data_IF_019958599146
#
_entry.id   IF_019958599146
#
_cell.length_a   1.000
_cell.length_b   1.000
_cell.length_c   1.000
_cell.angle_alpha   90.00
_cell.angle_beta   90.00
_cell.angle_gamma   90.00
#
_symmetry.space_group_name_H-M   'P 1'
#
loop_
_entity.id
_entity.type
_entity.pdbx_description
1 polymer ?
#
# COMPACT_ATOMS: atom_id res chain seq x y z
N UNK A 1 12.75 -83.49 34.69
CA UNK A 1 12.01 -83.26 33.86
C UNK A 1 11.94 -81.58 32.78
N UNK A 2 12.45 -81.28 31.56
CA UNK A 2 12.60 -80.51 30.98
C UNK A 2 11.21 -79.27 31.11
N UNK A 3 11.25 -78.40 31.93
CA UNK A 3 10.29 -77.43 32.29
C UNK A 3 10.37 -76.30 31.20
N UNK A 4 9.40 -76.16 30.03
CA UNK A 4 9.59 -74.87 29.19
C UNK A 4 8.56 -73.94 29.19
N UNK A 5 8.53 -72.83 29.08
CA UNK A 5 7.72 -72.09 28.57
C UNK A 5 7.73 -71.03 27.53
N UNK A 6 6.69 -70.99 26.73
CA UNK A 6 6.51 -70.57 25.46
C UNK A 6 5.59 -69.53 24.95
N UNK A 7 6.43 -68.49 23.92
CA UNK A 7 4.98 -67.71 23.78
C UNK A 7 3.93 -68.20 22.48
N UNK A 8 3.27 -68.20 23.22
CA UNK A 8 1.74 -68.89 21.96
C UNK A 8 1.87 -68.05 20.51
N UNK A 9 1.42 -68.88 19.29
CA UNK A 9 2.20 -68.42 17.79
C UNK A 9 1.65 -66.84 17.43
N UNK A 10 0.64 -66.71 18.68
CA UNK A 10 0.30 -65.25 17.78
C UNK A 10 0.11 -64.53 19.26
N UNK A 11 1.54 -64.55 20.03
CA UNK A 11 1.76 -63.40 21.37
C UNK A 11 2.74 -62.63 21.15
N UNK A 12 2.51 -61.42 21.22
CA UNK A 12 3.73 -60.41 20.99
C UNK A 12 4.63 -60.70 21.96
N UNK A 13 5.64 -60.55 21.51
CA UNK A 13 7.60 -60.88 22.05
C UNK A 13 8.13 -59.26 22.62
N UNK A 14 6.95 -58.66 21.87
CA UNK A 14 7.54 -56.63 22.36
C UNK A 14 6.07 -56.11 23.22
N UNK A 15 6.54 -55.26 23.78
CA UNK A 15 5.31 -54.01 24.11
C UNK A 15 5.68 -52.62 24.21
N UNK A 16 5.28 -51.74 23.63
CA UNK A 16 5.72 -50.01 24.22
C UNK A 16 5.27 -49.77 25.47
N UNK A 17 6.36 -48.47 25.88
CA UNK A 17 5.53 -47.81 27.14
C UNK A 17 4.34 -47.45 27.32
N UNK A 18 3.98 -47.56 28.21
CA UNK A 18 2.57 -46.96 28.07
C UNK A 18 1.32 -47.79 27.77
N UNK A 19 1.39 -48.73 26.50
CA UNK A 19 0.53 -49.78 26.49
C UNK A 19 -0.16 -50.54 27.08
N UNK A 20 -1.49 -50.46 27.68
CA UNK A 20 -2.40 -50.72 28.50
C UNK A 20 -3.22 -51.73 27.82
N UNK A 21 -3.03 -52.82 26.83
CA UNK A 21 -4.19 -53.57 25.94
C UNK A 21 -3.10 -54.90 25.88
N UNK A 22 -1.59 -54.41 25.57
CA UNK A 22 -0.57 -56.19 25.29
C UNK A 22 -1.16 -56.75 25.95
N UNK A 23 -1.68 -58.07 25.48
CA UNK A 23 -1.60 -59.30 26.77
C UNK A 23 -0.95 -60.22 25.77
N UNK A 24 0.26 -60.36 26.72
CA UNK A 24 0.85 -61.95 26.12
C UNK A 24 0.75 -63.03 26.83
N UNK A 25 0.45 -63.97 25.61
CA UNK A 25 -0.23 -65.27 26.06
C UNK A 25 0.80 -66.57 25.96
N UNK A 26 1.21 -67.34 26.92
CA UNK A 26 2.23 -68.24 27.37
C UNK A 26 1.38 -69.89 27.63
N UNK A 27 2.54 -70.42 27.14
CA UNK A 27 1.91 -72.25 27.59
C UNK A 27 3.24 -72.89 28.26
N UNK A 28 3.07 -73.39 29.37
CA UNK A 28 3.73 -74.43 30.12
C UNK A 28 3.75 -75.46 29.89
N UNK A 29 5.17 -76.04 29.58
CA UNK A 29 5.21 -77.63 29.47
C UNK A 29 5.84 -78.38 30.33
N UNK A 30 6.06 -79.90 30.55
CA UNK A 30 6.95 -80.95 31.16
C UNK A 30 7.16 -81.85 30.24
N UNK A 31 8.72 -81.74 29.98
CA UNK A 31 9.00 -82.61 28.97
C UNK A 31 8.19 -82.98 27.48
N UNK A 32 7.63 -81.45 27.20
CA UNK A 32 6.90 -81.12 25.88
C UNK A 32 5.79 -81.22 25.63
N UNK A 33 5.08 -82.36 26.91
CA UNK A 33 3.53 -82.03 26.92
C UNK A 33 2.95 -80.96 27.90
N UNK A 34 2.00 -80.61 27.21
CA UNK A 34 1.11 -79.10 28.35
C UNK A 34 0.94 -79.37 30.21
N UNK A 35 1.19 -78.37 30.74
CA UNK A 35 0.73 -78.97 32.36
C UNK A 35 -0.63 -78.59 32.40
N UNK A 36 -1.21 -79.29 33.69
CA UNK A 36 -2.42 -78.96 33.78
C UNK A 36 -2.17 -77.95 34.98
N UNK A 37 -2.48 -76.78 34.82
CA UNK A 37 -2.44 -75.42 35.93
C UNK A 37 -3.80 -75.42 36.91
N UNK A 38 -5.01 -76.22 36.68
CA UNK A 38 -6.42 -76.10 37.52
C UNK A 38 -5.83 -76.60 38.57
N UNK A 39 -4.83 -77.03 39.38
CA UNK A 39 -4.53 -77.54 40.47
C UNK A 39 -3.85 -76.68 41.00
N UNK A 40 -3.16 -75.48 40.42
CA UNK A 40 -2.06 -74.23 40.98
C UNK A 40 -3.14 -73.68 41.55
N UNK A 41 -2.47 -73.68 43.30
CA UNK A 41 -2.61 -72.37 44.52
C UNK A 41 -2.09 -70.70 44.26
N UNK A 42 -1.44 -70.96 43.19
CA UNK A 42 -0.76 -69.91 43.10
C UNK A 42 -0.03 -69.49 41.65
N UNK A 43 -0.10 -68.67 41.34
CA UNK A 43 0.71 -68.39 39.47
C UNK A 43 0.91 -67.02 39.73
N UNK A 44 2.83 -66.58 39.59
CA UNK A 44 3.08 -65.58 39.73
C UNK A 44 4.45 -65.21 38.63
N UNK A 45 4.00 -64.37 37.38
CA UNK A 45 4.93 -63.93 36.49
C UNK A 45 6.14 -62.77 37.35
N UNK A 46 7.29 -63.60 36.71
CA UNK A 46 8.58 -62.87 37.27
C UNK A 46 9.43 -62.41 36.26
N UNK A 47 9.99 -60.93 36.25
CA UNK A 47 10.45 -60.21 35.40
C UNK A 47 11.92 -60.17 35.70
N UNK A 48 12.90 -59.98 35.29
CA UNK A 48 13.93 -59.47 35.22
C UNK A 48 15.24 -59.04 34.36
N UNK A 49 16.31 -58.47 34.56
CA UNK A 49 17.01 -58.38 33.11
C UNK A 49 18.50 -58.67 33.14
N UNK A 50 19.41 -58.45 32.67
CA UNK A 50 20.88 -58.47 33.57
C UNK A 50 21.13 -58.22 34.49
N UNK A 51 20.87 -57.48 34.87
CA UNK A 51 20.86 -56.75 36.33
C UNK A 51 20.28 -57.99 37.47
N UNK A 52 19.50 -58.71 36.83
CA UNK A 52 18.66 -59.95 37.97
C UNK A 52 17.54 -59.54 37.85
N UNK A 53 16.44 -60.05 39.04
CA UNK A 53 15.05 -59.82 39.22
C UNK A 53 14.67 -58.46 39.53
N UNK A 54 13.82 -57.92 39.23
CA UNK A 54 12.78 -56.90 38.95
C UNK A 54 11.82 -56.80 39.99
N UNK A 55 10.94 -57.38 39.12
CA UNK A 55 9.37 -57.42 40.22
C UNK A 55 8.56 -58.68 39.63
N UNK A 56 7.40 -59.02 40.39
CA UNK A 56 6.73 -59.88 39.94
C UNK A 56 5.11 -59.19 40.12
N UNK A 57 4.48 -60.04 39.47
CA UNK A 57 2.89 -60.08 38.94
C UNK A 57 2.25 -60.88 39.56
N UNK A 58 1.34 -61.24 40.25
CA UNK A 58 0.40 -62.34 40.70
C UNK A 58 -0.42 -62.64 39.19
N UNK A 59 -0.74 -63.36 38.41
CA UNK A 59 -1.68 -64.01 37.56
C UNK A 59 -3.16 -64.69 38.16
N UNK A 60 -4.19 -64.36 37.99
CA UNK A 60 -5.36 -64.54 38.78
C UNK A 60 -5.68 -65.94 38.51
N UNK A 61 -5.77 -67.22 39.26
CA UNK A 61 -5.86 -68.44 38.68
C UNK A 61 -7.34 -68.57 38.11
N UNK A 62 -8.52 -67.78 37.87
CA UNK A 62 -9.51 -67.52 37.84
C UNK A 62 -9.59 -66.97 35.96
N UNK A 63 -8.56 -66.50 35.88
CA UNK A 63 -8.36 -65.77 34.51
C UNK A 63 -7.85 -67.16 33.17
N UNK A 64 -7.26 -68.37 33.77
CA UNK A 64 -7.72 -69.14 33.29
C UNK A 64 -8.53 -70.22 32.48
N UNK A 65 -9.79 -69.63 32.81
CA UNK A 65 -11.11 -70.20 32.52
C UNK A 65 -11.08 -70.03 30.69
N UNK A 66 -11.07 -71.11 29.96
CA UNK A 66 -11.69 -70.81 28.72
C UNK A 66 -10.41 -70.72 28.04
N UNK A 67 -9.28 -70.95 28.56
CA UNK A 67 -7.51 -71.01 27.41
C UNK A 67 -8.07 -72.41 27.40
N UNK A 68 -7.00 -72.73 26.87
CA UNK A 68 -6.25 -74.11 26.37
C UNK A 68 -5.60 -74.65 27.53
N UNK A 69 -5.50 -75.86 28.17
CA UNK A 69 -4.53 -76.50 29.07
C UNK A 69 -2.84 -75.91 28.72
N UNK A 70 -2.92 -76.02 30.08
CA UNK A 70 -1.27 -75.03 30.37
C UNK A 70 -1.04 -73.41 29.82
N UNK A 71 -2.06 -72.92 29.38
CA UNK A 71 -1.93 -71.68 28.53
C UNK A 71 -2.28 -70.38 29.81
N UNK A 72 -1.47 -69.73 29.31
CA UNK A 72 -1.31 -68.55 30.42
C UNK A 72 -1.77 -67.40 30.01
N UNK A 73 -2.01 -66.14 30.47
CA UNK A 73 -2.82 -64.73 29.98
C UNK A 73 -1.96 -63.52 30.88
N UNK A 74 -1.42 -62.70 30.61
CA UNK A 74 -0.63 -61.67 31.28
C UNK A 74 -0.34 -60.39 30.42
N UNK A 75 -0.93 -59.33 30.86
CA UNK A 75 -0.97 -58.11 30.49
C UNK A 75 0.00 -57.38 31.33
N UNK A 76 1.19 -56.95 31.01
CA UNK A 76 2.18 -56.65 31.66
C UNK A 76 2.27 -55.03 32.25
N UNK A 77 1.22 -54.54 31.50
CA UNK A 77 0.61 -53.07 31.73
C UNK A 77 -0.46 -53.23 32.90
N UNK A 78 -0.69 -52.13 34.04
CA UNK A 78 -0.39 -51.40 34.34
C UNK A 78 1.21 -51.23 35.33
N UNK A 79 0.87 -53.15 35.54
CA UNK A 79 2.01 -53.05 36.81
C UNK A 79 3.52 -53.62 36.78
N UNK A 80 3.21 -55.18 36.04
CA UNK A 80 4.64 -55.33 35.67
C UNK A 80 6.04 -54.99 35.10
N UNK A 81 5.09 -53.92 34.16
CA UNK A 81 6.69 -53.26 33.77
C UNK A 81 6.46 -51.71 33.47
N UNK A 82 5.76 -51.29 34.80
CA UNK A 82 5.91 -49.62 34.56
C UNK A 82 7.25 -49.20 34.89
N UNK A 83 7.17 -48.01 34.93
CA UNK A 83 8.71 -47.23 34.60
C UNK A 83 9.72 -48.07 34.48
N UNK A 84 9.68 -49.00 33.54
CA UNK A 84 10.75 -49.86 33.10
C UNK A 84 11.48 -48.91 32.13
N UNK A 85 12.42 -48.79 31.50
CA UNK A 85 12.99 -48.50 30.40
C UNK A 85 12.78 -49.11 29.16
N UNK A 86 13.16 -48.73 28.28
CA UNK A 86 13.03 -49.50 26.97
C UNK A 86 14.38 -50.62 27.05
N UNK A 87 14.20 -51.70 26.60
CA UNK A 87 15.18 -52.82 26.29
C UNK A 87 14.76 -54.29 26.50
N UNK A 88 15.72 -55.16 26.54
CA UNK A 88 15.71 -56.58 26.86
C UNK A 88 15.25 -57.19 28.22
N UNK A 89 14.45 -57.60 28.33
CA UNK A 89 13.88 -58.45 29.56
C UNK A 89 13.63 -59.66 29.46
N UNK A 90 13.50 -60.43 30.34
CA UNK A 90 13.38 -62.04 30.58
C UNK A 90 12.40 -62.15 31.89
N UNK A 91 11.46 -63.29 31.45
CA UNK A 91 10.29 -64.02 32.53
C UNK A 91 10.57 -65.13 32.85
N UNK A 92 9.89 -65.48 33.78
CA UNK A 92 9.86 -66.78 34.27
C UNK A 92 8.13 -66.93 35.03
N UNK A 93 7.67 -67.69 35.31
CA UNK A 93 6.19 -68.24 35.35
C UNK A 93 6.78 -69.01 36.67
N UNK A 94 6.07 -68.46 37.51
CA UNK A 94 6.21 -69.78 39.38
C UNK A 94 4.55 -70.25 39.31
N UNK A 95 4.50 -71.27 39.80
CA UNK A 95 3.66 -71.83 39.57
C UNK A 95 3.49 -72.69 41.06
N UNK A 96 2.55 -72.53 42.21
CA UNK A 96 2.80 -73.35 43.33
C UNK A 96 1.54 -74.14 43.20
N UNK A 97 1.18 -75.23 43.58
CA UNK A 97 0.59 -76.15 44.06
C UNK A 97 0.81 -76.58 45.43
N UNK A 98 -0.43 -77.96 45.70
CA UNK A 98 0.37 -78.35 47.02
C UNK A 98 1.89 -79.16 46.94
N UNK A 99 1.74 -79.80 45.69
CA UNK A 99 2.84 -80.66 45.90
C UNK A 99 4.54 -79.45 45.94
N UNK A 100 4.23 -78.51 45.45
CA UNK A 100 5.11 -77.27 45.53
C UNK A 100 5.06 -76.43 44.49
N UNK A 101 6.34 -75.69 44.59
CA UNK A 101 6.10 -74.58 43.53
C UNK A 101 7.04 -75.10 41.89
N UNK A 102 6.73 -75.03 40.79
CA UNK A 102 7.60 -75.15 39.69
C UNK A 102 7.81 -73.84 38.99
N UNK A 103 9.22 -73.74 38.57
CA UNK A 103 9.56 -72.75 37.90
C UNK A 103 9.53 -72.73 36.06
N UNK A 104 8.65 -72.19 35.51
CA UNK A 104 9.17 -72.38 34.09
C UNK A 104 9.82 -70.70 33.57
N UNK A 105 10.76 -71.08 32.90
CA UNK A 105 11.37 -72.34 32.17
C UNK A 105 12.25 -72.70 33.20
N UNK A 106 12.85 -74.15 33.12
CA UNK A 106 14.13 -74.46 34.22
C UNK A 106 15.23 -74.41 33.80
N UNK A 107 15.64 -73.64 32.53
CA UNK A 107 16.75 -73.39 31.88
C UNK A 107 17.29 -71.65 31.80
N UNK A 108 17.02 -71.33 30.28
CA UNK A 108 17.47 -69.79 30.50
C UNK A 108 16.03 -69.07 30.37
N UNK A 109 15.64 -67.52 31.13
CA UNK A 109 14.41 -67.07 31.68
C UNK A 109 14.27 -66.70 29.84
N UNK A 110 12.49 -66.53 29.67
CA UNK A 110 12.13 -66.41 28.33
C UNK A 110 11.90 -64.59 28.04
N UNK A 111 12.77 -64.68 26.81
CA UNK A 111 13.23 -62.98 26.73
C UNK A 111 11.64 -62.42 25.85
N UNK A 112 11.72 -60.95 26.37
CA UNK A 112 11.14 -60.49 25.24
C UNK A 112 11.74 -58.63 24.97
N UNK A 113 11.25 -57.75 24.11
CA UNK A 113 11.40 -56.34 24.60
C UNK A 113 10.49 -55.06 24.90
N UNK A 114 10.69 -54.21 25.84
CA UNK A 114 10.26 -53.04 25.97
C UNK A 114 10.65 -51.98 25.08
N UNK A 115 10.36 -51.03 23.93
CA UNK A 115 10.09 -50.62 23.20
C UNK A 115 9.77 -48.92 23.76
N UNK A 116 10.30 -47.67 23.74
CA UNK A 116 9.84 -46.05 23.49
C UNK A 116 8.62 -46.31 22.79
N UNK A 117 7.33 -45.72 23.06
CA UNK A 117 6.65 -45.11 22.67
C UNK A 117 6.82 -43.90 21.82
N UNK A 118 6.29 -42.93 21.08
CA UNK A 118 6.84 -41.91 20.07
C UNK A 118 6.87 -41.04 20.60
N UNK A 119 6.00 -40.89 22.03
CA UNK A 119 5.87 -39.41 22.94
C UNK A 119 7.22 -39.64 23.96
N UNK A 120 7.77 -40.54 23.96
CA UNK A 120 9.21 -40.95 24.75
C UNK A 120 10.25 -40.67 23.32
N UNK A 121 10.07 -40.48 22.14
CA UNK A 121 11.09 -40.09 21.53
C UNK A 121 11.55 -38.94 21.56
N UNK A 122 12.71 -38.48 21.70
CA UNK A 122 13.96 -37.15 21.84
C UNK A 122 13.72 -36.95 20.59
N UNK A 123 12.59 -36.24 20.14
CA UNK A 123 12.05 -35.40 19.31
C UNK A 123 11.84 -33.67 19.79
N UNK A 124 12.62 -32.45 19.22
CA UNK A 124 12.40 -31.40 20.06
C UNK A 124 10.87 -31.16 19.33
N UNK A 125 10.28 -30.82 21.02
CA UNK A 125 8.75 -30.04 20.98
C UNK A 125 8.53 -28.66 19.92
N UNK A 126 7.63 -29.02 18.95
CA UNK A 126 6.95 -27.73 18.12
C UNK A 126 6.81 -26.74 19.21
N UNK A 127 7.26 -25.65 19.59
CA UNK A 127 7.34 -25.00 20.68
C UNK A 127 5.84 -23.97 20.03
N UNK A 128 4.97 -24.35 20.24
CA UNK A 128 3.94 -23.54 20.12
C UNK A 128 3.49 -22.35 21.33
N UNK A 129 3.71 -21.21 20.76
CA UNK A 129 3.75 -19.97 21.03
C UNK A 129 2.05 -20.03 21.93
N UNK A 130 1.65 -19.36 22.64
CA UNK A 130 0.14 -18.96 22.64
C UNK A 130 -0.27 -17.73 22.25
N UNK A 131 -1.34 -17.54 21.75
CA UNK A 131 -1.94 -16.41 20.77
C UNK A 131 -1.75 -15.37 21.30
N UNK A 132 -2.06 -14.91 22.74
CA UNK A 132 -1.42 -14.53 23.54
C UNK A 132 -0.27 -14.06 24.01
N UNK A 133 1.00 -14.25 23.70
CA UNK A 133 2.09 -14.22 24.34
C UNK A 133 2.73 -13.51 22.79
N UNK A 134 1.88 -14.24 21.78
CA UNK A 134 2.28 -13.78 20.49
C UNK A 134 2.17 -12.39 19.92
N UNK A 135 0.78 -11.45 20.58
CA UNK A 135 0.26 -10.34 20.88
C UNK A 135 1.43 -9.56 21.66
N UNK A 136 1.43 -10.38 22.60
CA UNK A 136 2.54 -9.58 23.71
C UNK A 136 3.64 -9.04 23.08
N UNK A 137 4.42 -9.82 22.31
CA UNK A 137 5.50 -10.17 21.67
C UNK A 137 5.37 -8.84 20.67
N UNK A 138 4.34 -8.53 19.52
CA UNK A 138 4.10 -7.84 18.51
C UNK A 138 4.32 -6.57 19.33
N UNK A 139 2.93 -6.45 20.37
CA UNK A 139 3.17 -5.13 20.64
C UNK A 139 4.37 -4.74 21.35
N UNK A 140 5.27 -5.74 21.93
CA UNK A 140 6.28 -5.18 22.69
C UNK A 140 7.20 -4.50 21.53
N UNK A 141 7.22 -5.37 20.06
CA UNK A 141 8.52 -5.33 19.13
C UNK A 141 7.75 -3.77 18.34
N UNK A 142 6.25 -3.21 18.33
CA UNK A 142 5.62 -2.36 17.72
C UNK A 142 6.20 -1.36 18.91
N UNK A 143 6.26 -1.66 20.07
CA UNK A 143 6.63 -0.19 20.95
C UNK A 143 8.22 0.21 20.82
N UNK A 144 9.17 -0.56 19.99
CA UNK A 144 10.30 0.04 19.80
C UNK A 144 10.49 0.36 18.54
N UNK A 145 9.68 0.88 17.63
CA UNK A 145 9.79 1.08 16.70
C UNK A 145 9.65 2.79 16.97
N UNK A 146 10.46 3.56 16.78
CA UNK A 146 10.88 5.15 17.17
C UNK A 146 9.50 5.70 15.97
N UNK A 147 8.40 6.19 16.56
CA UNK A 147 7.51 7.16 15.77
C UNK A 147 8.78 8.62 15.43
N UNK A 148 8.96 8.13 14.08
CA UNK A 148 9.75 9.34 13.70
C UNK A 148 8.83 10.63 13.94
N UNK A 149 9.33 11.68 14.67
CA UNK A 149 8.66 13.24 14.74
C UNK A 149 7.31 13.16 14.03
N UNK A 150 6.33 13.70 14.12
CA UNK A 150 5.22 13.89 13.84
C UNK A 150 5.75 15.32 13.70
N UNK A 151 5.80 15.00 12.15
CA UNK A 151 6.60 16.25 10.95
C UNK A 151 6.50 17.61 12.12
N UNK A 152 7.75 18.16 12.48
CA UNK A 152 8.38 19.42 12.66
C UNK A 152 7.93 20.65 11.73
N UNK A 153 6.84 21.45 11.79
CA UNK A 153 6.41 22.28 10.72
C UNK A 153 8.00 22.72 10.70
N UNK A 154 9.36 21.88 9.88
CA UNK A 154 10.20 22.64 9.74
C UNK A 154 10.03 24.47 9.21
N UNK A 155 10.47 25.18 9.79
CA UNK A 155 10.77 26.72 9.79
C UNK A 155 10.42 26.61 8.12
N UNK A 156 10.06 27.19 7.62
CA UNK A 156 10.02 26.88 5.98
C UNK A 156 11.04 28.14 5.95
N UNK A 157 12.41 28.28 5.66
CA UNK A 157 13.06 28.81 4.92
C UNK A 157 12.55 29.35 3.74
N UNK A 158 12.07 30.55 3.74
CA UNK A 158 11.44 31.17 2.65
C UNK A 158 12.55 31.93 1.64
N UNK A 159 13.72 31.80 2.19
CA UNK A 159 14.79 31.84 1.40
C UNK A 159 15.09 30.81 0.07
N UNK A 160 15.05 29.92 1.07
CA UNK A 160 15.43 28.58 0.49
C UNK A 160 14.58 27.98 -0.50
N UNK A 161 13.13 28.35 -0.08
CA UNK A 161 12.42 27.58 -1.26
C UNK A 161 11.68 28.90 -2.25
N UNK A 162 12.31 30.41 -1.99
CA UNK A 162 12.43 31.09 -3.57
C UNK A 162 13.63 30.54 -4.04
N UNK A 163 14.43 30.06 -3.66
CA UNK A 163 15.53 29.72 -4.60
C UNK A 163 15.90 28.81 -5.41
N UNK A 164 14.46 27.61 -5.06
CA UNK A 164 14.99 25.69 -5.34
C UNK A 164 14.20 26.02 -6.92
N UNK A 165 14.96 25.64 -7.34
CA UNK A 165 15.03 24.69 -8.58
C UNK A 165 13.42 24.45 -9.56
N UNK A 166 13.11 24.00 -8.87
CA UNK A 166 11.60 23.62 -9.00
C UNK A 166 10.45 24.85 -8.95
N UNK A 167 10.65 25.61 -7.94
CA UNK A 167 9.85 26.35 -7.09
C UNK A 167 10.09 27.48 -8.43
N UNK A 168 11.60 28.17 -8.01
CA UNK A 168 12.26 28.84 -9.61
C UNK A 168 11.16 28.44 -11.05
N UNK A 169 11.86 27.57 -11.28
CA UNK A 169 10.80 26.72 -12.58
C UNK A 169 9.43 27.22 -12.71
N UNK A 170 8.56 26.63 -11.39
CA UNK A 170 7.51 27.22 -11.45
C UNK A 170 6.87 28.74 -11.43
N UNK A 171 7.69 29.13 -10.90
CA UNK A 171 7.59 30.79 -10.70
C UNK A 171 7.71 31.47 -12.20
N UNK A 172 8.77 30.66 -12.89
CA UNK A 172 8.84 31.14 -14.29
C UNK A 172 8.06 30.65 -15.52
N UNK A 173 6.94 29.47 -15.19
CA UNK A 173 6.20 28.51 -15.66
C UNK A 173 4.53 30.02 -15.65
N UNK A 174 4.84 30.35 -14.19
CA UNK A 174 3.27 31.22 -14.04
C UNK A 174 3.29 32.72 -14.66
N UNK A 175 4.48 32.88 -14.78
CA UNK A 175 5.16 34.09 -14.90
C UNK A 175 4.91 34.02 -16.77
N UNK A 176 4.83 32.95 -17.48
CA UNK A 176 5.26 32.19 -18.59
C UNK A 176 3.67 32.02 -19.35
N UNK A 177 2.73 31.52 -18.28
CA UNK A 177 1.45 31.27 -18.44
C UNK A 177 0.33 32.54 -18.94
N UNK A 178 0.65 33.60 -18.44
CA UNK A 178 0.19 35.33 -18.77
C UNK A 178 1.08 35.49 -20.24
N UNK A 179 1.53 34.84 -20.95
CA UNK A 179 1.94 35.28 -22.33
C UNK A 179 0.80 34.48 -23.28
N UNK A 180 0.43 35.28 -24.17
CA UNK A 180 -1.13 34.35 -25.30
C UNK A 180 -1.90 35.22 -24.46
N UNK A 181 -2.22 35.99 -22.96
CA UNK A 181 -3.46 36.29 -22.55
C UNK A 181 -3.74 37.62 -22.62
N UNK A 182 -4.70 38.11 -23.67
CA UNK A 182 -5.44 39.22 -24.07
C UNK A 182 -5.65 40.12 -22.49
N UNK A 183 -4.65 41.59 -22.05
CA UNK A 183 -4.84 41.65 -21.04
C UNK A 183 -6.33 42.81 -21.02
N UNK A 184 -6.39 43.41 -22.39
CA UNK A 184 -7.83 44.31 -23.03
C UNK A 184 -9.06 43.95 -22.65
N UNK A 185 -9.92 44.82 -22.33
CA UNK A 185 -11.38 44.54 -21.61
C UNK A 185 -12.10 44.76 -23.43
N UNK A 186 -12.97 44.39 -23.91
CA UNK A 186 -13.73 44.45 -24.97
C UNK A 186 -13.71 44.82 -25.87
N UNK A 187 -12.50 44.07 -26.35
CA UNK A 187 -11.51 43.78 -27.43
C UNK A 187 -12.82 42.66 -28.50
N UNK A 188 -12.40 42.96 -30.11
CA UNK A 188 -13.18 42.14 -30.94
C UNK A 188 -11.92 41.74 -32.31
N UNK A 189 -12.28 40.15 -32.02
CA UNK A 189 -11.95 39.91 -33.72
C UNK A 189 -12.97 40.06 -34.86
N UNK A 190 -13.65 40.77 -34.47
CA UNK A 190 -14.59 41.22 -35.70
C UNK A 190 -14.04 42.82 -35.96
N UNK A 191 -14.38 43.06 -37.50
CA UNK A 191 -14.15 44.72 -37.81
C UNK A 191 -15.23 45.61 -37.13
N UNK A 192 -14.14 46.36 -36.62
CA UNK A 192 -15.19 47.63 -35.54
C UNK A 192 -14.86 48.96 -36.46
N UNK A 193 -14.95 49.64 -36.55
CA UNK A 193 -15.24 50.96 -37.40
C UNK A 193 -15.04 52.42 -36.08
N UNK A 194 -13.86 53.38 -35.63
CA UNK A 194 -14.03 54.35 -35.49
C UNK A 194 -14.61 55.27 -36.23
N UNK A 195 -15.84 56.22 -36.06
CA UNK A 195 -15.89 57.02 -37.11
C UNK A 195 -15.74 58.32 -36.71
N UNK A 196 -15.81 59.31 -37.80
CA UNK A 196 -15.30 60.97 -37.70
C UNK A 196 -14.10 60.81 -36.57
N UNK A 197 -13.40 60.15 -36.83
CA UNK A 197 -11.68 60.19 -36.38
C UNK A 197 -11.03 61.52 -36.14
N UNK A 198 -10.46 62.32 -35.61
CA UNK A 198 -9.35 63.34 -36.20
C UNK A 198 -8.75 63.90 -35.35
N UNK A 199 -7.94 65.03 -35.31
CA UNK A 199 -6.62 65.27 -34.25
C UNK A 199 -5.46 64.40 -34.46
N UNK A 200 -5.15 63.75 -33.53
CA UNK A 200 -4.28 62.96 -33.17
C UNK A 200 -4.60 61.32 -32.73
N UNK A 201 -5.86 61.42 -32.05
CA UNK A 201 -6.56 60.25 -31.47
C UNK A 201 -7.98 60.91 -30.86
N UNK A 202 -8.95 61.76 -31.72
CA UNK A 202 -10.18 62.01 -31.32
C UNK A 202 -11.28 61.17 -31.33
N UNK A 203 -12.17 60.43 -31.16
CA UNK A 203 -13.21 59.37 -31.88
C UNK A 203 -12.65 58.24 -32.14
N UNK A 204 -11.66 58.05 -31.39
CA UNK A 204 -10.91 56.27 -31.37
C UNK A 204 -11.19 55.88 -29.89
N UNK A 205 -12.27 54.56 -30.21
CA UNK A 205 -12.21 53.72 -29.04
C UNK A 205 -10.89 53.63 -27.77
N UNK A 206 -10.86 53.83 -27.21
CA UNK A 206 -9.90 53.55 -26.23
C UNK A 206 -10.18 52.13 -25.39
N UNK A 207 -8.96 51.03 -25.29
CA UNK A 207 -9.09 49.80 -24.48
C UNK A 207 -8.43 49.69 -23.60
N UNK A 208 -9.27 49.81 -22.05
CA UNK A 208 -8.54 49.53 -21.02
C UNK A 208 -8.27 48.21 -20.13
N UNK A 209 -6.93 47.93 -19.78
CA UNK A 209 -6.50 46.48 -19.24
C UNK A 209 -7.23 46.32 -18.12
N UNK A 210 -7.43 44.73 -18.16
CA UNK A 210 -7.98 44.15 -16.85
C UNK A 210 -7.50 44.61 -15.44
N UNK A 211 -6.02 44.59 -15.74
CA UNK A 211 -5.11 44.92 -14.78
C UNK A 211 -4.10 45.80 -15.37
N UNK A 212 -4.42 46.68 -14.41
CA UNK A 212 -3.64 48.32 -14.42
C UNK A 212 -2.24 48.47 -14.05
N UNK A 213 -1.81 47.93 -12.90
CA UNK A 213 -0.39 48.07 -12.55
C UNK A 213 0.64 47.09 -12.44
N UNK A 214 1.74 47.73 -13.01
CA UNK A 214 2.81 47.01 -13.58
C UNK A 214 4.29 46.24 -12.35
N UNK A 215 3.74 45.27 -11.55
CA UNK A 215 4.83 45.09 -10.15
C UNK A 215 5.91 44.63 -10.18
N UNK A 216 6.61 44.73 -11.30
CA UNK A 216 7.77 44.51 -11.72
C UNK A 216 7.83 45.30 -12.95
N UNK A 217 9.38 45.85 -13.47
CA UNK A 217 10.07 45.42 -14.99
C UNK A 217 9.25 44.09 -15.65
N UNK A 218 8.28 44.83 -16.73
CA UNK A 218 7.51 43.42 -17.45
C UNK A 218 7.70 44.14 -19.17
N UNK A 219 8.34 43.57 -20.14
CA UNK A 219 7.83 43.72 -21.18
C UNK A 219 6.68 43.06 -21.92
N UNK A 220 6.06 44.48 -22.34
CA UNK A 220 4.26 43.79 -23.01
C UNK A 220 4.46 44.04 -24.43
N UNK A 221 3.75 42.99 -25.13
CA UNK A 221 3.76 43.27 -26.90
C UNK A 221 2.19 43.91 -26.97
N UNK A 222 1.90 44.59 -27.51
CA UNK A 222 0.32 45.17 -27.87
C UNK A 222 0.36 45.36 -29.74
N UNK A 223 -1.00 44.53 -30.15
CA UNK A 223 -1.02 44.93 -31.71
C UNK A 223 -2.48 45.03 -32.02
N UNK A 224 -3.05 45.90 -32.56
CA UNK A 224 -3.92 45.10 -33.76
C UNK A 224 -4.02 45.51 -34.87
N UNK A 225 -4.86 44.97 -35.89
CA UNK A 225 -5.06 44.57 -37.00
C UNK A 225 -5.75 46.31 -37.72
N UNK A 226 -5.39 46.54 -38.16
CA UNK A 226 -6.01 47.71 -39.26
C UNK A 226 -6.35 47.66 -40.20
N UNK A 227 -7.55 48.07 -40.61
CA UNK A 227 -7.90 47.80 -42.29
C UNK A 227 -7.44 49.23 -42.94
N UNK A 228 -7.58 49.14 -44.46
CA UNK A 228 -7.37 50.44 -44.95
C UNK A 228 -7.69 52.15 -44.94
N UNK A 229 -7.36 53.06 -44.17
CA UNK A 229 -7.53 54.34 -43.67
C UNK A 229 -7.57 55.09 -44.78
N UNK A 230 -7.84 56.03 -44.52
CA UNK A 230 -7.30 57.86 -45.41
C UNK A 230 -6.00 58.09 -45.25
N UNK A 231 -5.50 57.55 -44.01
CA UNK A 231 -4.32 58.69 -43.48
C UNK A 231 -3.41 57.72 -42.78
N UNK A 232 -2.16 57.59 -42.71
CA UNK A 232 -1.66 56.45 -41.97
C UNK A 232 -1.93 56.65 -40.57
N UNK A 233 -2.00 55.45 -39.77
CA UNK A 233 -2.63 55.20 -38.59
C UNK A 233 -1.30 54.04 -38.29
N UNK A 234 -1.65 54.38 -36.60
CA UNK A 234 -0.58 53.08 -35.42
C UNK A 234 -1.70 52.79 -34.18
N UNK A 235 -1.04 51.85 -33.41
CA UNK A 235 -1.22 51.57 -32.38
C UNK A 235 -0.78 52.93 -31.37
N UNK A 236 -1.37 53.25 -30.23
CA UNK A 236 -0.78 53.66 -28.93
C UNK A 236 -1.11 53.20 -28.02
N UNK A 237 0.05 53.02 -26.90
CA UNK A 237 -0.09 52.76 -25.62
C UNK A 237 0.37 53.80 -24.59
N UNK A 238 -0.87 54.06 -23.72
CA UNK A 238 -0.38 55.10 -23.01
C UNK A 238 -0.79 54.71 -21.57
N UNK A 239 0.46 55.52 -20.92
CA UNK A 239 0.87 54.53 -19.72
C UNK A 239 1.35 55.38 -18.34
N UNK A 240 0.90 55.57 -17.33
CA UNK A 240 1.38 56.90 -16.22
C UNK A 240 2.39 55.89 -15.35
N UNK A 241 3.93 56.50 -15.54
CA UNK A 241 4.99 56.19 -14.50
C UNK A 241 4.89 56.56 -13.17
N UNK A 242 5.82 55.14 -12.05
CA UNK A 242 5.57 55.68 -10.72
C UNK A 242 5.43 57.19 -10.12
N UNK A 243 5.36 58.03 -10.52
CA UNK A 243 5.33 59.43 -10.15
C UNK A 243 4.00 60.04 -10.95
N UNK A 244 3.25 59.60 -11.64
CA UNK A 244 1.99 59.93 -11.90
C UNK A 244 2.24 60.71 -13.62
N UNK A 245 3.62 60.35 -14.51
CA UNK A 245 3.56 61.50 -15.51
C UNK A 245 3.30 60.51 -16.88
N UNK A 246 2.43 61.26 -17.67
CA UNK A 246 1.85 60.72 -18.98
C UNK A 246 3.26 59.79 -19.98
N UNK A 247 3.05 59.04 -20.37
CA UNK A 247 4.06 58.53 -21.31
C UNK A 247 2.73 57.62 -22.75
N UNK A 248 3.73 57.74 -23.26
CA UNK A 248 3.18 57.08 -25.14
C UNK A 248 4.24 56.32 -25.65
N UNK A 249 3.73 54.98 -26.12
CA UNK A 249 4.45 54.16 -26.99
C UNK A 249 3.57 53.96 -28.10
N UNK A 250 4.42 53.64 -29.35
CA UNK A 250 3.38 53.46 -30.62
C UNK A 250 4.05 52.89 -31.61
N UNK A 251 3.11 51.63 -32.52
CA UNK A 251 3.66 50.52 -32.91
C UNK A 251 4.29 51.29 -34.52
N UNK A 252 4.31 49.85 -35.14
CA UNK A 252 4.38 50.68 -36.74
C UNK A 252 3.41 51.33 -37.50
N UNK A 253 3.71 52.00 -38.11
CA UNK A 253 2.70 52.70 -39.05
C UNK A 253 2.24 51.79 -40.14
N UNK A 254 0.79 51.92 -40.70
CA UNK A 254 -0.19 51.57 -41.45
C UNK A 254 -0.17 52.50 -42.49
N UNK A 255 0.59 52.45 -43.39
CA UNK A 255 0.62 53.09 -44.74
C UNK A 255 -1.09 53.64 -44.80
N UNK A 256 -1.40 54.83 -45.12
CA UNK A 256 -2.66 55.08 -45.87
C UNK A 256 -3.05 54.41 -47.03
N UNK A 257 -4.31 53.82 -47.11
CA UNK A 257 -4.98 52.54 -48.18
C UNK A 257 -4.37 51.24 -48.05
N UNK A 258 -3.85 50.75 -46.98
CA UNK A 258 -3.17 49.51 -46.54
C UNK A 258 -3.59 49.07 -45.58
N UNK A 259 -3.41 48.08 -45.09
CA UNK A 259 -3.58 47.24 -43.88
C UNK A 259 -2.90 46.32 -43.57
N UNK A 260 -2.94 46.08 -42.18
CA UNK A 260 -1.91 45.42 -41.33
C UNK A 260 -1.61 45.54 -39.92
N UNK A 261 -0.83 44.70 -39.11
CA UNK A 261 -0.60 44.93 -37.36
C UNK A 261 0.30 45.68 -37.15
N UNK A 262 -0.14 47.14 -36.56
CA UNK A 262 0.71 47.90 -35.74
C UNK A 262 0.90 47.04 -34.69
N UNK A 263 2.18 47.22 -34.12
CA UNK A 263 2.58 46.32 -33.29
C UNK A 263 3.64 47.54 -32.40
N UNK A 264 3.19 47.63 -31.16
CA UNK A 264 4.79 47.57 -30.32
C UNK A 264 5.27 46.66 -29.12
N UNK A 265 6.28 46.59 -28.92
CA UNK A 265 6.95 45.55 -28.14
C UNK A 265 7.85 46.26 -27.08
N UNK A 266 7.85 46.32 -25.95
CA UNK A 266 9.02 47.51 -24.82
C UNK A 266 8.72 46.99 -23.40
N UNK A 267 9.60 47.32 -22.58
CA UNK A 267 9.62 47.41 -21.60
C UNK A 267 8.75 48.43 -20.55
N UNK A 268 7.90 47.53 -19.55
CA UNK A 268 7.53 48.88 -19.03
C UNK A 268 8.03 48.99 -17.60
N UNK A 269 8.56 49.95 -16.82
CA UNK A 269 9.27 49.84 -15.41
C UNK A 269 7.68 49.29 -14.30
N UNK A 270 8.88 49.00 -13.32
CA UNK A 270 7.77 48.45 -12.34
C UNK A 270 7.11 50.03 -11.70
N UNK A 271 6.17 49.99 -11.01
CA UNK A 271 5.40 51.34 -10.20
C UNK A 271 4.25 51.46 -11.37
N UNK A 272 4.38 51.12 -12.87
CA UNK A 272 4.02 51.83 -14.12
C UNK A 272 1.92 51.55 -13.72
N UNK A 273 1.17 52.22 -14.56
CA UNK A 273 -0.04 51.77 -14.60
C UNK A 273 -0.28 52.60 -16.19
N UNK A 274 -1.15 51.32 -16.53
CA UNK A 274 -1.27 50.97 -18.00
C UNK A 274 -3.01 51.77 -17.98
N UNK A 275 -2.88 52.93 -18.73
CA UNK A 275 -3.95 53.15 -19.06
C UNK A 275 -5.26 53.02 -19.81
N UNK A 276 -4.43 52.94 -21.38
CA UNK A 276 -5.27 52.60 -22.37
C UNK A 276 -4.67 52.22 -23.54
N UNK A 277 -5.56 51.33 -24.69
CA UNK A 277 -4.64 51.24 -26.03
C UNK A 277 -5.64 51.78 -26.79
N UNK A 278 -5.29 52.56 -27.98
CA UNK A 278 -5.75 52.84 -28.89
C UNK A 278 -5.36 52.79 -30.40
N UNK A 279 -5.69 53.60 -31.22
CA UNK A 279 -5.66 54.01 -32.84
C UNK A 279 -5.17 55.20 -32.53
N UNK A 280 -4.31 56.17 -33.30
CA UNK A 280 -3.65 57.01 -33.57
C UNK A 280 -3.57 57.15 -35.31
N UNK A 281 -3.15 58.81 -35.65
CA UNK A 281 -2.80 58.89 -36.96
C UNK A 281 -1.99 59.36 -36.56
N UNK A 282 -0.50 58.75 -37.73
CA UNK A 282 0.90 59.13 -37.75
C UNK A 282 1.09 60.73 -37.15
N UNK A 283 -0.10 61.34 -37.95
CA UNK A 283 0.29 62.88 -38.09
C UNK A 283 -1.30 63.61 -37.53
N UNK A 284 -1.67 64.86 -37.28
CA UNK A 284 -2.32 65.55 -36.46
C UNK A 284 -3.56 65.82 -38.21
N UNK A 285 -4.63 65.34 -38.10
CA UNK A 285 -5.30 65.62 -39.22
C UNK A 285 -6.94 66.11 -38.84
N UNK A 286 -6.59 67.15 -39.41
CA UNK A 286 -8.12 68.15 -39.11
C UNK A 286 -9.02 67.83 -39.87
N UNK A 287 -9.41 66.83 -41.00
CA UNK A 287 -10.85 66.38 -41.34
C UNK A 287 -10.72 64.92 -40.90
N UNK A 288 -12.33 64.78 -40.47
CA UNK A 288 -12.78 63.48 -39.29
C UNK A 288 -12.82 62.48 -40.42
N UNK A 289 -12.21 61.26 -40.22
CA UNK A 289 -11.59 59.55 -41.24
C UNK A 289 -12.54 58.53 -40.10
N UNK A 290 -12.82 58.09 -41.19
CA UNK A 290 -13.35 56.52 -40.33
C UNK A 290 -12.00 55.74 -40.37
N UNK A 291 -11.98 55.11 -39.17
CA UNK A 291 -11.16 53.71 -39.14
C UNK A 291 -11.19 52.47 -38.94
N UNK A 292 -11.19 50.90 -39.71
CA UNK A 292 -11.95 50.44 -38.79
C UNK A 292 -10.49 49.09 -38.20
N UNK A 293 -10.88 48.61 -37.51
CA UNK A 293 -9.77 47.75 -37.13
C UNK A 293 -10.10 46.59 -36.13
N UNK A 294 -9.82 45.28 -36.21
CA UNK A 294 -10.24 44.40 -34.83
C UNK A 294 -8.31 43.93 -34.31
N UNK A 295 -8.96 42.75 -33.74
CA UNK A 295 -7.68 41.81 -32.78
C UNK A 295 -7.01 43.20 -31.97
N UNK A 296 -7.05 43.82 -31.05
CA UNK A 296 -6.47 44.43 -30.74
C UNK A 296 -6.01 43.42 -28.90
N UNK A 297 -5.02 43.39 -29.04
CA UNK A 297 -4.24 42.58 -27.94
C UNK A 297 -3.09 43.78 -27.34
N UNK A 298 -3.31 43.33 -26.04
CA UNK A 298 -1.97 43.85 -24.54
C UNK A 298 -1.58 42.68 -24.42
N UNK A 299 -0.33 41.71 -24.42
CA UNK A 299 0.07 40.66 -23.70
C UNK A 299 1.15 40.98 -23.01
N UNK A 300 2.11 40.34 -21.97
CA UNK A 300 2.86 39.83 -21.44
C UNK A 300 4.00 39.29 -22.12
N UNK A 301 5.30 39.58 -22.86
CA UNK A 301 6.18 38.74 -23.40
C UNK A 301 6.63 40.06 -24.42
N UNK A 302 7.52 39.43 -25.37
CA UNK A 302 8.21 40.34 -26.12
C UNK A 302 7.57 39.85 -27.66
N UNK A 303 7.02 38.58 -27.78
CA UNK A 303 6.07 37.73 -29.01
C UNK A 303 4.71 37.84 -28.79
N UNK A 304 3.99 38.80 -30.24
CA UNK A 304 3.27 38.69 -30.57
C UNK A 304 2.31 37.14 -30.55
N UNK A 305 1.05 37.03 -30.17
CA UNK A 305 0.54 35.55 -30.46
C UNK A 305 -1.03 36.18 -31.23
N UNK A 306 -1.36 35.37 -31.55
CA UNK A 306 -2.98 35.39 -31.90
C UNK A 306 -3.70 35.61 -30.91
N UNK A 307 -4.30 36.94 -31.96
CA UNK A 307 -5.77 37.35 -31.05
C UNK A 307 -6.46 36.39 -29.45
N UNK A 308 -6.79 36.70 -28.92
CA UNK A 308 -7.84 36.06 -27.74
C UNK A 308 -8.51 36.88 -27.33
N UNK A 309 -10.28 36.49 -27.04
CA UNK A 309 -10.98 37.37 -26.22
C UNK A 309 -10.20 37.68 -24.51
N UNK A 310 -10.73 38.73 -23.84
CA UNK A 310 -9.74 38.52 -22.40
C UNK A 310 -10.19 37.35 -21.80
N UNK A 311 -9.74 36.74 -20.96
CA UNK A 311 -10.14 35.54 -19.80
C UNK A 311 -11.48 35.65 -19.08
N UNK A 312 -11.68 37.25 -18.20
CA UNK A 312 -12.54 37.48 -17.97
C UNK A 312 -14.20 37.86 -19.14
N UNK A 313 -13.82 37.54 -20.44
CA UNK A 313 -15.02 37.42 -21.14
C UNK A 313 -15.17 36.39 -21.70
N UNK A 314 -14.72 35.16 -21.55
CA UNK A 314 -14.90 34.06 -22.05
C UNK A 314 -15.67 33.12 -21.03
N UNK A 315 -16.87 32.93 -21.81
CA UNK A 315 -17.92 32.32 -20.62
C UNK A 315 -16.90 30.51 -20.67
N UNK A 316 -16.95 30.41 -19.32
CA UNK A 316 -16.56 28.74 -18.82
C UNK A 316 -17.01 27.98 -18.94
N UNK A 317 -16.93 26.56 -18.87
CA UNK A 317 -17.79 25.51 -18.86
C UNK A 317 -18.40 25.56 -17.32
N UNK A 318 -18.05 25.53 -16.56
CA UNK A 318 -18.51 26.05 -15.34
C UNK A 318 -19.39 27.32 -14.82
N UNK A 319 -19.41 28.01 -15.97
CA UNK A 319 -20.50 29.03 -15.92
C UNK A 319 -21.70 28.88 -16.92
N UNK A 320 -21.26 27.59 -17.89
CA UNK A 320 -22.38 27.15 -18.44
C UNK A 320 -22.93 26.30 -18.12
N UNK A 321 -22.42 24.97 -16.89
CA UNK A 321 -23.23 24.35 -15.82
C UNK A 321 -24.20 25.27 -15.17
N UNK A 322 -23.51 26.24 -14.60
CA UNK A 322 -24.25 26.98 -13.78
C UNK A 322 -25.72 27.71 -14.34
N UNK A 323 -25.54 28.19 -15.76
CA UNK A 323 -26.84 28.97 -16.26
C UNK A 323 -27.45 27.39 -16.84
N UNK A 324 -27.08 26.16 -17.17
CA UNK A 324 -27.47 25.29 -17.62
C UNK A 324 -28.63 24.86 -16.40
N UNK A 325 -28.17 24.57 -15.18
CA UNK A 325 -28.79 24.77 -14.23
C UNK A 325 -29.83 25.73 -13.49
N UNK A 326 -29.50 26.74 -13.81
CA UNK A 326 -30.31 27.65 -13.77
C UNK A 326 -32.12 27.24 -14.54
N UNK A 327 -31.53 27.68 -16.02
CA UNK A 327 -32.60 27.48 -16.42
C UNK A 327 -33.56 26.11 -16.52
N UNK A 328 -33.07 25.11 -16.33
CA UNK A 328 -33.47 23.84 -15.47
C UNK A 328 -34.46 23.78 -14.60
N UNK A 329 -33.77 25.11 -13.44
CA UNK A 329 -35.06 25.27 -12.21
C UNK A 329 -36.04 25.85 -12.14
N UNK A 330 -35.65 26.93 -13.43
CA UNK A 330 -36.59 27.53 -14.15
C UNK A 330 -38.12 26.89 -14.96
N UNK A 331 -37.69 26.00 -15.15
CA UNK A 331 -38.38 24.38 -15.88
C UNK A 331 -38.51 24.99 -17.57
N UNK A 332 -36.87 25.59 -18.12
CA UNK A 332 -36.82 25.52 -19.46
C UNK A 332 -35.89 24.24 -19.63
N UNK A 333 -35.39 24.20 -20.88
CA UNK A 333 -34.19 23.36 -21.35
C UNK A 333 -33.45 23.85 -22.32
N UNK A 334 -32.86 23.56 -22.30
CA UNK A 334 -31.34 24.31 -23.46
C UNK A 334 -31.24 22.91 -24.43
N UNK A 335 -31.48 22.95 -25.83
CA UNK A 335 -30.94 21.96 -26.78
C UNK A 335 -29.40 22.20 -27.12
#
# INVERSE_FOLDING_TARGET
MAKTLEFTINSPRQIKQGDTETTFTFICKNAGSVVDLTQATNITAKIGNASGYLRSQPITITSLAGLNPGWLNLQPMPDLISGLPAGNYQLEIWVTDQAGTSIYPSDAPLGFTITNNIENSSGASITTIAFDDFVEAMNKAASTIAKGDKGDTGTVDNAGLTTAPAFVALQTQVDNSAIGTNLLIGTSGTLNASTNASGWNSNFRRFTPAVTTVDSNTTYTVRAWIAPASYDTRIQLAWADSSGAWNYETGNIISAGTSGYSTWTGTLPSGSSIQYVTIVFAAKQSTGSTVSYKEFKLEKGSVATDWSLNPSEILTQSDYAKIQAAIVALGGSLK
#
